data_IF_372329243138
#
_entry.id   IF_372329243138
#
_cell.length_a   1.000
_cell.length_b   1.000
_cell.length_c   1.000
_cell.angle_alpha   90.00
_cell.angle_beta   90.00
_cell.angle_gamma   90.00
#
_symmetry.space_group_name_H-M   'P 1'
#
loop_
_entity.id
_entity.type
_entity.pdbx_description
1 polymer ?
#
# COMPACT_ATOMS: atom_id res chain seq x y z
N UNK A 1 39.48 7.56 -0.25
CA UNK A 1 39.22 8.54 -0.93
C UNK A 1 37.80 8.45 -1.36
N UNK A 2 36.56 8.48 -0.09
CA UNK A 2 35.35 8.44 -0.03
C UNK A 2 34.20 8.57 -1.16
N UNK A 3 34.32 8.12 -2.06
CA UNK A 3 33.04 8.75 -3.62
C UNK A 3 31.78 9.15 -2.80
N UNK A 4 31.68 10.12 -2.30
CA UNK A 4 30.24 10.77 -1.58
C UNK A 4 29.14 10.66 -3.40
N UNK A 5 28.78 9.39 -2.92
CA UNK A 5 27.27 9.19 -3.96
C UNK A 5 26.91 10.42 -3.74
N UNK A 6 26.79 11.58 -3.88
CA UNK A 6 25.90 12.58 -5.03
C UNK A 6 24.62 11.84 -4.91
N UNK A 7 22.94 11.77 -4.72
CA UNK A 7 22.21 11.14 -5.26
C UNK A 7 21.47 12.40 -5.46
N UNK A 8 21.22 12.68 -6.89
CA UNK A 8 20.56 13.71 -7.43
C UNK A 8 19.00 13.57 -6.89
N UNK A 9 18.08 14.95 -6.88
CA UNK A 9 17.08 14.36 -6.78
C UNK A 9 15.85 13.61 -7.84
N UNK A 10 16.41 13.50 -8.43
CA UNK A 10 15.89 12.44 -9.68
C UNK A 10 16.48 11.02 -9.06
N UNK A 11 17.26 10.83 -8.68
CA UNK A 11 17.38 9.17 -8.27
C UNK A 11 17.01 9.06 -6.82
N UNK A 12 16.65 9.32 -6.10
CA UNK A 12 16.20 9.77 -4.75
C UNK A 12 14.94 8.70 -5.13
N UNK A 13 13.97 10.15 -5.98
CA UNK A 13 12.42 9.68 -6.54
C UNK A 13 12.51 8.32 -7.03
N UNK A 14 13.38 7.99 -7.87
CA UNK A 14 13.51 6.66 -8.79
C UNK A 14 13.83 5.52 -7.30
N UNK A 15 14.62 5.68 -6.81
CA UNK A 15 14.72 4.38 -5.80
C UNK A 15 13.39 4.71 -4.96
N UNK A 16 13.25 5.99 -3.98
CA UNK A 16 11.93 6.01 -3.09
C UNK A 16 10.70 5.04 -3.73
N UNK A 17 10.14 5.27 -5.22
CA UNK A 17 8.90 4.75 -5.98
C UNK A 17 9.44 3.12 -6.01
N UNK A 18 10.71 2.76 -6.54
CA UNK A 18 11.21 1.23 -6.95
C UNK A 18 10.66 0.67 -5.26
N UNK A 19 11.59 0.89 -4.21
CA UNK A 19 11.74 0.61 -3.19
C UNK A 19 9.76 0.41 -2.72
N UNK A 20 8.60 1.13 -2.79
CA UNK A 20 7.69 0.73 -2.80
C UNK A 20 6.92 0.04 -3.33
N UNK A 21 7.22 -0.18 -4.81
CA UNK A 21 6.46 -0.94 -5.87
C UNK A 21 6.96 -1.97 -5.63
N UNK A 22 8.11 -2.41 -5.14
CA UNK A 22 8.16 -4.00 -4.94
C UNK A 22 7.80 -4.58 -4.07
N UNK A 23 7.64 -3.35 -2.59
CA UNK A 23 6.85 -3.90 -1.46
C UNK A 23 5.52 -4.25 -1.52
N UNK A 24 4.39 -3.44 -2.63
CA UNK A 24 3.58 -3.76 -3.08
C UNK A 24 3.53 -4.68 -3.61
N UNK A 25 3.94 -5.19 -4.67
CA UNK A 25 3.28 -6.49 -5.45
C UNK A 25 4.08 -7.49 -5.43
N UNK A 26 5.09 -7.35 -4.39
CA UNK A 26 5.58 -8.63 -3.67
C UNK A 26 4.69 -9.23 -2.43
N UNK A 27 4.04 -8.47 -2.18
CA UNK A 27 2.26 -9.04 -1.39
C UNK A 27 1.09 -9.59 -1.81
N UNK A 28 0.94 -8.60 -3.23
CA UNK A 28 -0.16 -8.83 -3.87
C UNK A 28 -0.54 -10.36 -4.12
N UNK A 29 0.16 -11.47 -4.34
CA UNK A 29 -0.45 -12.98 -4.09
C UNK A 29 -0.59 -13.09 -2.88
N UNK A 30 -0.33 -13.03 -1.83
CA UNK A 30 -0.59 -13.81 -0.46
C UNK A 30 -2.01 -12.70 -0.33
N UNK A 31 -2.44 -10.95 -0.57
CA UNK A 31 -3.34 -10.57 -0.48
C UNK A 31 -4.85 -11.04 -0.91
N UNK A 32 -4.22 -11.78 -2.00
CA UNK A 32 -5.27 -12.55 -3.54
C UNK A 32 -5.69 -13.87 -2.87
N UNK A 33 -4.87 -14.40 -1.89
CA UNK A 33 -5.25 -15.90 -1.47
C UNK A 33 -5.68 -15.78 0.04
N UNK A 34 -5.65 -14.49 0.44
CA UNK A 34 -5.57 -14.17 2.14
C UNK A 34 -5.47 -15.05 3.12
N UNK A 35 -3.66 -14.84 2.51
CA UNK A 35 -2.87 -16.39 3.65
C UNK A 35 -2.73 -15.46 5.01
N UNK A 36 -2.11 -14.46 4.58
CA UNK A 36 -1.49 -13.72 6.41
C UNK A 36 -2.24 -12.07 5.82
N UNK A 37 -2.91 -11.40 6.80
CA UNK A 37 -3.25 -9.97 7.33
C UNK A 37 -1.92 -8.91 6.97
N UNK A 38 -0.70 -9.59 7.31
CA UNK A 38 0.44 -8.49 7.19
C UNK A 38 0.87 -8.24 5.39
N UNK A 39 0.73 -9.05 5.09
CA UNK A 39 0.25 -9.29 3.61
C UNK A 39 -0.05 -7.80 2.97
N UNK A 40 -1.45 -7.56 3.50
CA UNK A 40 -2.14 -6.90 3.11
C UNK A 40 -1.23 -5.00 3.72
N UNK A 41 -1.50 -5.73 5.23
CA UNK A 41 -0.45 -4.19 6.16
C UNK A 41 0.89 -3.99 5.02
N UNK A 42 1.37 -4.63 4.66
CA UNK A 42 2.81 -4.39 3.70
C UNK A 42 2.45 -3.41 2.39
N UNK A 43 0.95 -4.08 1.57
CA UNK A 43 0.25 -3.66 0.61
C UNK A 43 0.22 -1.85 1.40
N UNK A 44 -0.28 -1.77 2.23
CA UNK A 44 -1.33 -0.42 2.83
C UNK A 44 0.24 0.81 3.11
N UNK A 45 1.14 0.35 3.49
CA UNK A 45 1.94 1.24 4.41
C UNK A 45 2.63 1.07 2.68
N UNK A 46 3.36 0.26 1.49
CA UNK A 46 3.59 1.00 0.43
C UNK A 46 3.17 2.35 -0.59
N UNK A 47 1.77 1.35 -0.58
CA UNK A 47 0.72 2.12 -1.47
C UNK A 47 0.43 3.68 -0.53
N UNK A 48 0.90 4.04 0.43
CA UNK A 48 0.52 5.38 1.56
C UNK A 48 2.22 6.05 1.37
N UNK A 49 3.42 5.25 1.42
CA UNK A 49 4.66 6.19 1.24
C UNK A 49 4.68 6.37 -0.43
N UNK A 50 4.44 5.47 -1.34
CA UNK A 50 4.64 5.76 -2.75
C UNK A 50 3.58 6.78 -2.89
N UNK A 51 2.26 6.54 -2.44
CA UNK A 51 1.36 8.31 -2.60
C UNK A 51 2.58 9.26 -2.20
N UNK A 52 3.19 9.55 -0.96
CA UNK A 52 4.62 10.41 -0.27
C UNK A 52 5.46 10.77 -1.55
N UNK A 53 6.00 9.83 -1.92
CA UNK A 53 6.97 10.26 -3.13
C UNK A 53 6.43 10.62 -4.00
N UNK A 54 5.02 10.10 -4.46
CA UNK A 54 4.53 11.06 -5.89
C UNK A 54 4.71 12.80 -5.37
N UNK A 55 3.78 12.83 -4.54
CA UNK A 55 3.71 14.02 -4.15
C UNK A 55 4.40 15.24 -3.95
N UNK A 56 5.59 14.21 -3.33
CA UNK A 56 7.11 15.33 -3.00
C UNK A 56 7.97 15.39 -4.01
N UNK A 57 7.88 14.61 -4.89
CA UNK A 57 8.72 14.69 -5.67
C UNK A 57 8.58 14.75 -7.32
N UNK A 58 7.51 15.04 -7.60
CA UNK A 58 6.74 15.89 -8.95
C UNK A 58 7.15 16.55 -9.75
N UNK A 59 8.41 17.20 -9.02
CA UNK A 59 9.33 18.47 -9.47
C UNK A 59 10.45 17.50 -10.32
N UNK A 60 10.99 16.54 -10.01
CA UNK A 60 12.01 15.52 -10.35
C UNK A 60 11.92 14.62 -11.41
N UNK A 61 10.63 14.46 -11.46
CA UNK A 61 10.15 12.88 -12.45
C UNK A 61 9.32 12.94 -12.99
N UNK A 62 8.63 12.90 -14.36
CA UNK A 62 7.99 12.87 -15.25
C UNK A 62 6.74 11.02 -14.93
N UNK A 63 6.03 11.66 -14.14
CA UNK A 63 5.37 9.78 -14.25
C UNK A 63 3.87 9.88 -14.81
N UNK A 64 4.25 8.30 -15.50
CA UNK A 64 2.49 8.44 -16.22
C UNK A 64 1.64 8.98 -15.86
N UNK A 65 0.54 9.17 -16.67
CA UNK A 65 -0.82 9.85 -16.52
C UNK A 65 -1.68 9.62 -15.60
N UNK A 66 -1.70 8.18 -15.74
CA UNK A 66 -2.38 6.79 -14.50
C UNK A 66 -1.72 7.00 -13.16
N UNK A 67 -0.15 7.50 -13.01
CA UNK A 67 0.55 7.56 -11.80
C UNK A 67 0.53 8.41 -10.91
N UNK A 68 -0.86 8.94 -10.26
CA UNK A 68 -1.37 9.89 -9.26
C UNK A 68 -1.22 9.64 -8.38
N UNK A 69 -0.99 10.87 -7.09
CA UNK A 69 -1.93 10.88 -6.17
C UNK A 69 -3.31 10.37 -5.79
N UNK A 70 -3.99 10.50 -6.72
CA UNK A 70 -5.33 10.51 -6.55
C UNK A 70 -5.62 9.25 -7.43
N UNK A 71 -5.05 8.35 -7.81
CA UNK A 71 -5.35 6.93 -8.25
C UNK A 71 -4.96 6.51 -6.98
N UNK A 72 -3.35 6.49 -6.84
CA UNK A 72 -3.25 5.62 -5.48
C UNK A 72 -3.94 6.22 -4.37
N UNK A 73 -4.41 6.98 -3.96
CA UNK A 73 -5.42 7.24 -2.98
C UNK A 73 -6.59 6.29 -3.53
N UNK A 74 -7.05 5.86 -4.83
CA UNK A 74 -8.20 5.76 -4.71
C UNK A 74 -8.06 3.91 -4.54
N UNK A 75 -7.03 3.54 -4.97
CA UNK A 75 -6.48 1.76 -4.56
C UNK A 75 -6.25 1.66 -2.89
N UNK A 76 -5.57 2.51 -2.70
CA UNK A 76 -5.26 2.61 -0.71
C UNK A 76 -5.97 2.20 -0.14
N UNK A 77 -7.60 3.27 -0.81
CA UNK A 77 -8.56 3.28 0.45
C UNK A 77 -9.33 1.59 0.39
N UNK A 78 -9.14 0.88 -0.89
CA UNK A 78 -9.71 0.17 -0.51
C UNK A 78 -8.83 -1.19 0.80
N UNK A 79 -7.28 -1.05 0.22
CA UNK A 79 -6.74 -1.85 1.50
C UNK A 79 -7.17 -1.52 3.13
N UNK A 80 -7.38 -0.02 3.06
CA UNK A 80 -7.36 0.18 4.59
C UNK A 80 -8.57 0.12 4.87
N UNK A 81 -9.61 0.02 4.46
CA UNK A 81 -10.95 -0.85 5.11
C UNK A 81 -10.88 -1.92 5.38
N UNK A 82 -10.11 -3.12 4.68
CA UNK A 82 -10.17 -4.23 4.98
C UNK A 82 -9.14 -4.65 6.01
N UNK A 83 -7.61 -4.04 5.96
CA UNK A 83 -6.87 -3.65 7.26
C UNK A 83 -7.53 -2.97 8.33
N UNK A 84 -8.44 -1.63 8.53
CA UNK A 84 -9.09 -1.82 9.79
C UNK A 84 -9.70 -2.93 10.63
N UNK A 85 -10.48 -3.53 9.59
CA UNK A 85 -11.15 -4.74 9.73
C UNK A 85 -10.38 -6.11 10.54
N UNK A 86 -8.78 -6.07 9.61
CA UNK A 86 -8.00 -6.95 10.06
C UNK A 86 -7.28 -6.46 11.69
N UNK A 87 -7.19 -5.31 12.03
CA UNK A 87 -6.82 -4.74 13.31
C UNK A 87 -7.95 -5.18 14.07
N UNK A 88 -9.39 -4.69 13.80
CA UNK A 88 -10.34 -4.90 15.02
C UNK A 88 -10.12 -5.93 15.26
N UNK A 89 -9.94 -7.43 14.12
CA UNK A 89 -10.99 -8.42 14.79
C UNK A 89 -9.68 -8.58 15.71
N UNK A 90 -8.01 -8.94 15.31
CA UNK A 90 -7.51 -8.92 16.11
C UNK A 90 -7.15 -8.28 17.66
N UNK A 91 -7.67 -7.40 17.76
CA UNK A 91 -7.81 -6.50 19.02
C UNK A 91 -9.12 -7.21 19.71
N UNK A 92 -10.10 -7.19 19.53
CA UNK A 92 -11.39 -7.82 19.92
C UNK A 92 -11.28 -9.75 20.33
N UNK A 93 -10.48 -10.35 19.55
CA UNK A 93 -10.08 -11.76 19.93
C UNK A 93 -8.86 -12.06 20.67
N UNK A 94 -7.44 -11.31 20.71
CA UNK A 94 -6.74 -11.48 21.32
C UNK A 94 -6.61 -10.43 22.01
N UNK A 95 -7.09 -9.17 21.87
CA UNK A 95 -6.78 -8.11 23.65
C UNK A 95 -7.96 -8.25 24.52
N UNK A 96 -9.10 -8.13 23.78
CA UNK A 96 -10.49 -7.79 24.60
C UNK A 96 -11.29 -9.41 25.12
N UNK A 97 -11.59 -10.13 24.41
CA UNK A 97 -11.69 -11.47 24.62
C UNK A 97 -11.66 -12.41 25.85
N UNK A 98 -10.32 -12.58 25.81
CA UNK A 98 -9.50 -12.89 27.27
C UNK A 98 -9.67 -12.63 28.57
N UNK A 99 -10.01 -11.26 28.72
CA UNK A 99 -10.03 -10.20 29.80
C UNK A 99 -11.82 -10.47 30.01
N UNK A 100 -12.85 -11.16 29.18
CA UNK A 100 -14.14 -11.17 29.69
C UNK A 100 -14.65 -12.17 30.45
N UNK A 101 -16.03 -11.93 31.16
CA UNK A 101 -16.73 -13.20 31.62
C UNK A 101 -17.28 -13.84 30.59
N UNK A 102 -17.37 -15.21 31.00
CA UNK A 102 -17.91 -16.14 30.26
C UNK A 102 -19.28 -15.95 29.03
N UNK A 103 -20.35 -14.80 29.56
CA UNK A 103 -21.71 -14.27 29.24
C UNK A 103 -21.33 -13.03 28.50
N UNK A 104 -20.32 -12.51 28.75
CA UNK A 104 -19.43 -11.32 27.33
C UNK A 104 -19.03 -11.30 26.75
N UNK A 105 -18.28 -13.17 26.82
CA UNK A 105 -17.16 -13.63 25.82
C UNK A 105 -18.51 -13.77 24.91
N UNK A 106 -19.55 -14.70 25.08
CA UNK A 106 -20.53 -15.18 24.22
C UNK A 106 -21.19 -13.39 23.42
N UNK A 107 -21.40 -12.59 23.73
CA UNK A 107 -22.03 -11.24 23.50
C UNK A 107 -20.92 -10.73 22.67
N UNK A 108 -19.54 -10.53 23.08
CA UNK A 108 -18.33 -10.16 22.15
C UNK A 108 -17.76 -11.00 20.94
N UNK A 109 -18.54 -12.33 20.77
CA UNK A 109 -18.36 -13.65 19.79
C UNK A 109 -19.61 -13.08 18.22
N UNK A 110 -20.74 -12.85 18.98
CA UNK A 110 -21.48 -12.23 18.05
C UNK A 110 -20.74 -10.87 16.81
N UNK A 111 -20.41 -9.86 17.85
CA UNK A 111 -19.88 -9.10 17.22
C UNK A 111 -18.96 -9.38 16.79
N UNK A 112 -17.95 -9.98 17.14
CA UNK A 112 -16.61 -11.08 15.83
C UNK A 112 -16.90 -11.54 14.87
N UNK A 113 -18.15 -12.14 15.14
CA UNK A 113 -18.66 -12.94 14.19
C UNK A 113 -19.53 -12.02 12.76
N UNK A 114 -19.97 -10.99 13.47
CA UNK A 114 -20.70 -9.96 12.20
C UNK A 114 -19.61 -9.26 11.53
N UNK A 115 -18.24 -8.73 12.39
CA UNK A 115 -17.24 -7.90 12.23
C UNK A 115 -16.37 -8.76 11.14
N UNK A 116 -16.29 -10.43 10.94
CA UNK A 116 -15.58 -10.79 9.97
C UNK A 116 -16.78 -11.40 8.58
N UNK A 117 -18.15 -11.17 8.95
CA UNK A 117 -18.80 -11.32 7.99
C UNK A 117 -18.15 -10.10 6.88
N UNK A 118 -18.11 -8.60 7.74
CA UNK A 118 -17.61 -7.16 6.59
C UNK A 118 -16.34 -7.20 6.26
N UNK A 119 -15.01 -8.04 6.64
CA UNK A 119 -13.91 -8.54 6.32
C UNK A 119 -14.16 -9.16 5.09
N UNK A 120 -14.93 -9.88 5.51
CA UNK A 120 -14.96 -11.17 4.09
C UNK A 120 -15.58 -9.86 2.81
N UNK A 121 -16.30 -9.42 3.17
CA UNK A 121 -17.46 -8.61 2.05
C UNK A 121 -15.70 -7.21 1.58
N UNK A 122 -15.19 -6.66 2.16
CA UNK A 122 -14.02 -5.98 2.17
C UNK A 122 -13.02 -6.80 1.31
N UNK A 123 -13.09 -8.02 1.93
CA UNK A 123 -11.59 -8.79 0.96
C UNK A 123 -12.20 -8.86 -0.80
N UNK A 124 -13.32 -9.22 -1.00
CA UNK A 124 -14.34 -9.22 -2.27
C UNK A 124 -13.70 -7.99 -3.08
N UNK A 125 -13.86 -6.98 -2.73
CA UNK A 125 -13.69 -5.25 -2.63
C UNK A 125 -11.84 -5.43 -2.90
N UNK A 126 -11.30 -5.57 -2.21
CA UNK A 126 -9.79 -5.44 -2.54
C UNK A 126 -8.94 -6.52 -3.80
N UNK A 127 -9.78 -8.08 -3.39
CA UNK A 127 -9.71 -8.70 -5.04
C UNK A 127 -10.39 -7.80 -6.46
N UNK A 128 -11.53 -7.31 -6.21
CA UNK A 128 -11.71 -6.64 -7.64
C UNK A 128 -10.78 -5.32 -7.67
N UNK A 129 -10.61 -4.64 -6.51
CA UNK A 129 -9.30 -3.74 -6.76
C UNK A 129 -8.43 -4.14 -7.60
N UNK A 130 -7.68 -5.35 -7.02
CA UNK A 130 -6.78 -5.53 -7.64
C UNK A 130 -7.13 -6.18 -9.09
N UNK A 131 -7.87 -6.56 -9.73
CA UNK A 131 -8.16 -6.93 -10.82
C UNK A 131 -8.95 -6.02 -11.76
N UNK A 132 -9.05 -4.85 -11.30
CA UNK A 132 -9.11 -3.81 -11.29
C UNK A 132 -8.16 -3.26 -12.97
N UNK A 133 -9.09 -2.80 -14.37
CA UNK A 133 -8.20 -1.86 -14.91
C UNK A 133 -7.41 -0.80 -14.57
N UNK A 134 -8.47 -0.03 -13.64
CA UNK A 134 -7.52 0.66 -12.59
C UNK A 134 -5.68 0.54 -12.09
N UNK A 135 -6.11 -0.79 -11.34
CA UNK A 135 -4.79 -0.78 -10.69
C UNK A 135 -3.74 -1.65 -11.79
N UNK A 136 -4.51 -2.34 -12.76
CA UNK A 136 -3.47 -3.06 -13.29
C UNK A 136 -2.78 -2.60 -14.36
N UNK A 137 -3.70 -1.72 -14.88
CA UNK A 137 -2.74 -0.13 -15.62
C UNK A 137 -2.05 0.28 -14.73
N UNK A 138 -1.97 1.12 -13.68
CA UNK A 138 -1.15 1.51 -12.85
C UNK A 138 0.03 1.08 -12.39
N UNK A 139 0.00 -0.43 -12.23
CA UNK A 139 1.23 -1.21 -11.88
C UNK A 139 1.56 -0.93 -13.29
N UNK A 140 1.00 -1.66 -14.22
CA UNK A 140 2.15 -1.78 -15.78
C UNK A 140 2.84 -0.37 -16.23
N UNK A 141 1.99 0.42 -16.06
CA UNK A 141 2.76 2.26 -16.38
C UNK A 141 3.96 2.38 -15.39
N UNK A 142 3.56 1.74 -13.91
CA UNK A 142 4.90 2.07 -13.08
C UNK A 142 5.63 1.14 -13.15
N UNK A 143 5.78 0.27 -13.48
CA UNK A 143 6.93 -1.06 -14.20
C UNK A 143 7.68 -0.71 -15.10
N UNK A 144 7.15 -0.03 -16.41
CA UNK A 144 7.58 0.09 -17.35
C UNK A 144 8.35 1.50 -17.04
N UNK A 145 7.51 2.75 -16.82
CA UNK A 145 8.33 3.80 -16.30
C UNK A 145 9.52 3.79 -15.19
N UNK A 146 9.87 2.22 -14.07
CA UNK A 146 10.92 2.10 -13.42
C UNK A 146 11.85 1.64 -14.37
N UNK A 147 11.97 1.03 -16.03
CA UNK A 147 12.59 0.61 -16.03
C UNK A 147 13.29 1.93 -17.20
N UNK A 148 12.74 2.92 -17.44
CA UNK A 148 13.13 3.47 -18.07
C UNK A 148 13.12 5.07 -17.60
N UNK A 149 13.32 5.83 -16.66
CA UNK A 149 12.04 6.67 -15.70
C UNK A 149 12.40 8.05 -16.63
N UNK A 150 11.37 8.67 -16.79
CA UNK A 150 11.67 10.26 -17.59
C UNK A 150 11.71 11.10 -16.55
N UNK A 151 12.68 12.11 -16.40
CA UNK A 151 13.16 12.92 -15.22
C UNK A 151 12.73 14.55 -16.07
N UNK A 152 12.51 15.37 -15.27
CA UNK A 152 12.06 16.63 -15.68
C UNK A 152 13.62 17.74 -15.31
N UNK A 153 13.53 18.58 -16.25
CA UNK A 153 14.85 19.61 -16.42
C UNK A 153 15.35 20.16 -14.51
N UNK A 154 14.20 19.88 -13.49
CA UNK A 154 14.51 20.49 -12.53
C UNK A 154 15.01 19.33 -11.37
N UNK A 155 15.27 18.13 -12.12
CA UNK A 155 16.10 16.53 -11.57
C UNK A 155 17.52 17.09 -11.02
N UNK A 156 18.08 17.62 -11.76
CA UNK A 156 19.57 17.14 -11.70
C UNK A 156 20.00 18.05 -10.37
N UNK A 157 19.11 18.56 -9.46
CA UNK A 157 19.52 18.86 -8.44
C UNK A 157 20.34 17.90 -7.79
N UNK A 158 21.67 18.32 -7.02
CA UNK A 158 22.38 17.30 -6.39
C UNK A 158 21.80 17.74 -4.53
N UNK A 159 21.99 16.96 -3.98
CA UNK A 159 20.98 16.19 -2.51
C UNK A 159 22.09 16.02 -1.81
N UNK A 160 22.32 16.76 -1.11
CA UNK A 160 23.77 16.38 0.17
C UNK A 160 22.79 16.07 1.43
N UNK A 161 22.93 14.84 1.87
CA UNK A 161 22.31 14.32 3.46
C UNK A 161 23.59 14.50 4.50
#
# INVERSE_FOLDING_TARGET
MDSHRINTLQELAVQAIAKQSRRIFKHEAGVLKDQDPENLHQMRVGMRRLQSAIAGLDLAIELPTIVTVKNSAKIGRSFGKLRDLDVLLAALTDNYRPLLSGREQKNLDQVIKFIAKKRQHELKQVRKTLQSKLYLDFKLELNNWLKEPEYRVAGDYAVHF
#
